data_IF_586249958654
#
_entry.id   IF_586249958654
#
_cell.length_a   1.000
_cell.length_b   1.000
_cell.length_c   1.000
_cell.angle_alpha   90.00
_cell.angle_beta   90.00
_cell.angle_gamma   90.00
#
_symmetry.space_group_name_H-M   'P 1'
#
loop_
_entity.id
_entity.type
_entity.pdbx_description
1 polymer ?
#
# COMPACT_ATOMS: atom_id res chain seq x y z
N UNK A 1 2.51 -22.15 -32.72
CA UNK A 1 3.19 -22.22 -31.13
C UNK A 1 2.96 -21.27 -30.37
N UNK A 2 3.05 -21.62 -28.86
CA UNK A 2 2.46 -21.11 -27.78
C UNK A 2 3.84 -19.51 -27.38
N UNK A 3 2.94 -18.71 -26.93
CA UNK A 3 3.53 -17.23 -26.82
C UNK A 3 4.15 -17.63 -25.43
N UNK A 4 5.97 -17.26 -25.92
CA UNK A 4 6.82 -17.24 -24.79
C UNK A 4 6.31 -16.37 -24.32
N UNK A 5 6.47 -16.22 -22.32
CA UNK A 5 6.81 -15.18 -21.68
C UNK A 5 7.96 -15.60 -20.61
N UNK A 6 8.94 -14.48 -20.99
CA UNK A 6 9.98 -14.74 -19.85
C UNK A 6 9.41 -13.50 -18.48
N UNK A 7 9.59 -14.19 -17.09
CA UNK A 7 9.13 -13.61 -16.11
C UNK A 7 10.59 -13.03 -15.17
N UNK A 8 10.22 -11.98 -14.76
CA UNK A 8 11.67 -11.45 -14.16
C UNK A 8 11.09 -10.82 -12.71
N UNK A 9 11.81 -11.79 -12.19
CA UNK A 9 11.67 -12.15 -10.55
C UNK A 9 10.77 -13.46 -9.78
N UNK A 10 11.42 -14.08 -8.93
CA UNK A 10 10.85 -15.24 -8.75
C UNK A 10 10.02 -15.03 -6.76
N UNK A 11 9.68 -13.88 -7.19
CA UNK A 11 8.79 -13.66 -5.57
C UNK A 11 7.30 -14.02 -6.04
N UNK A 12 6.52 -13.09 -4.61
CA UNK A 12 4.90 -13.66 -4.94
C UNK A 12 4.38 -13.45 -6.57
N UNK A 13 4.43 -12.09 -7.02
CA UNK A 13 3.65 -11.46 -8.13
C UNK A 13 4.38 -12.16 -9.29
N UNK A 14 5.71 -12.84 -9.03
CA UNK A 14 6.50 -13.50 -10.75
C UNK A 14 5.64 -15.05 -10.21
N UNK A 15 5.67 -15.43 -9.18
CA UNK A 15 5.20 -16.86 -9.32
C UNK A 15 3.76 -16.86 -9.57
N UNK A 16 3.27 -16.04 -9.11
CA UNK A 16 1.55 -15.90 -9.12
C UNK A 16 1.59 -16.22 -11.02
N UNK A 17 2.00 -14.83 -11.44
CA UNK A 17 1.87 -14.92 -13.06
C UNK A 17 2.57 -16.33 -13.72
N UNK A 18 3.84 -16.76 -13.02
CA UNK A 18 4.27 -18.05 -13.61
C UNK A 18 3.13 -19.09 -13.89
N UNK A 19 2.44 -19.17 -12.89
CA UNK A 19 1.34 -20.27 -12.84
C UNK A 19 -0.03 -20.08 -13.88
N UNK A 20 -0.39 -18.16 -13.56
CA UNK A 20 -0.95 -18.33 -14.45
C UNK A 20 -0.95 -18.38 -16.01
N UNK A 21 0.42 -17.91 -16.25
CA UNK A 21 0.44 -18.36 -17.38
C UNK A 21 0.48 -19.44 -18.36
N UNK A 22 1.04 -20.35 -17.11
CA UNK A 22 1.34 -21.75 -17.51
C UNK A 22 -0.41 -22.52 -17.88
N UNK A 23 -1.19 -22.21 -16.70
CA UNK A 23 -2.88 -22.41 -16.95
C UNK A 23 -2.92 -21.78 -18.45
N UNK A 24 -2.84 -20.82 -18.67
CA UNK A 24 -3.40 -20.44 -20.21
C UNK A 24 -2.21 -20.60 -21.34
N UNK A 25 -1.85 -21.90 -21.25
CA UNK A 25 -0.96 -22.29 -22.53
C UNK A 25 0.46 -21.86 -22.45
N UNK A 26 0.99 -20.52 -21.66
CA UNK A 26 2.23 -19.68 -22.57
C UNK A 26 3.14 -20.68 -22.45
N UNK A 27 4.30 -20.99 -23.09
CA UNK A 27 5.55 -21.48 -22.67
C UNK A 27 6.41 -20.25 -22.11
N UNK A 28 6.37 -20.47 -20.14
CA UNK A 28 7.33 -20.08 -19.06
C UNK A 28 8.13 -20.31 -18.68
N UNK A 29 9.38 -18.96 -19.06
CA UNK A 29 10.53 -19.40 -17.96
C UNK A 29 10.78 -18.23 -17.02
N UNK A 30 11.17 -18.28 -15.65
CA UNK A 30 11.41 -17.08 -14.86
C UNK A 30 12.63 -17.06 -14.72
N UNK A 31 12.94 -16.35 -14.24
CA UNK A 31 14.42 -15.56 -13.99
C UNK A 31 14.72 -14.39 -12.82
N UNK A 32 15.60 -14.71 -11.74
CA UNK A 32 16.01 -14.03 -10.66
C UNK A 32 17.37 -14.31 -10.49
N UNK A 33 17.73 -12.93 -10.20
CA UNK A 33 19.11 -12.34 -9.54
C UNK A 33 19.69 -12.93 -8.29
N UNK A 34 18.76 -13.22 -7.45
CA UNK A 34 18.74 -13.80 -6.77
C UNK A 34 17.98 -14.86 -6.36
N UNK A 35 18.58 -15.09 -4.63
CA UNK A 35 18.64 -16.93 -4.44
C UNK A 35 16.49 -16.70 -4.18
N UNK A 36 16.50 -18.33 -5.04
CA UNK A 36 14.77 -18.25 -4.92
C UNK A 36 14.34 -18.61 -3.86
N UNK A 37 13.31 -18.58 -3.26
CA UNK A 37 12.64 -19.18 -1.68
C UNK A 37 12.34 -20.32 -2.21
N UNK A 38 12.87 -21.05 -1.22
CA UNK A 38 11.90 -22.95 -1.46
C UNK A 38 11.08 -23.16 -1.67
N UNK A 39 10.41 -22.51 -0.89
CA UNK A 39 8.54 -22.81 -0.87
C UNK A 39 8.50 -22.35 -2.61
N UNK A 40 8.98 -21.39 -3.28
CA UNK A 40 8.64 -20.92 -4.78
C UNK A 40 9.16 -21.81 -5.55
N UNK A 41 10.90 -22.13 -5.44
CA UNK A 41 11.29 -23.63 -6.44
C UNK A 41 10.08 -24.46 -6.34
N UNK A 42 9.57 -25.18 -5.19
CA UNK A 42 9.22 -25.77 -4.74
C UNK A 42 7.45 -25.91 -5.79
N UNK A 43 7.06 -24.86 -5.95
CA UNK A 43 6.09 -24.86 -6.61
C UNK A 43 6.30 -24.50 -8.34
N UNK A 44 7.23 -23.90 -8.56
CA UNK A 44 8.30 -23.85 -9.63
C UNK A 44 8.30 -25.34 -10.33
N UNK A 45 9.24 -26.37 -9.38
CA UNK A 45 9.25 -27.40 -9.88
C UNK A 45 8.22 -28.76 -10.01
N UNK A 46 6.59 -28.40 -9.12
CA UNK A 46 5.74 -29.19 -9.17
C UNK A 46 4.85 -28.87 -10.43
N UNK A 47 4.92 -27.48 -10.71
CA UNK A 47 4.67 -27.41 -12.41
C UNK A 47 5.35 -27.09 -13.39
N UNK A 48 6.50 -28.03 -13.37
CA UNK A 48 7.50 -28.11 -14.56
C UNK A 48 7.79 -26.93 -15.53
N UNK A 49 7.81 -25.95 -14.34
CA UNK A 49 7.81 -24.84 -15.03
C UNK A 49 9.87 -24.52 -14.97
N UNK A 50 10.16 -24.18 -16.47
CA UNK A 50 11.65 -23.47 -16.10
C UNK A 50 12.04 -22.26 -15.58
N UNK A 51 13.04 -22.54 -15.10
CA UNK A 51 13.67 -21.62 -14.31
C UNK A 51 15.18 -21.25 -13.95
N UNK A 52 15.84 -19.86 -13.79
CA UNK A 52 17.17 -19.85 -13.16
C UNK A 52 17.17 -18.78 -12.01
N UNK A 53 18.24 -18.72 -11.47
CA UNK A 53 18.25 -18.15 -10.30
C UNK A 53 19.76 -17.60 -9.92
N UNK A 54 20.34 -16.54 -9.48
CA UNK A 54 21.35 -16.03 -9.57
C UNK A 54 21.85 -15.44 -10.92
N UNK A 55 21.00 -15.13 -11.75
CA UNK A 55 21.59 -14.50 -13.18
C UNK A 55 20.03 -14.36 -13.93
N UNK A 56 20.72 -13.47 -14.78
CA UNK A 56 19.36 -13.37 -16.09
C UNK A 56 20.04 -13.62 -17.46
N UNK A 57 19.99 -14.90 -17.77
CA UNK A 57 20.19 -15.35 -19.34
C UNK A 57 20.10 -14.43 -20.23
N UNK A 58 20.19 -13.47 -20.56
CA UNK A 58 19.54 -12.53 -21.97
C UNK A 58 19.23 -13.44 -23.16
N UNK A 59 20.07 -14.28 -23.03
CA UNK A 59 19.49 -14.82 -24.93
C UNK A 59 18.04 -15.51 -24.93
N UNK A 60 17.90 -16.24 -23.36
CA UNK A 60 16.52 -16.19 -23.07
C UNK A 60 15.14 -15.84 -22.89
N UNK A 61 15.46 -14.69 -22.11
CA UNK A 61 14.78 -13.77 -22.04
C UNK A 61 14.36 -12.83 -23.09
N UNK A 62 15.23 -12.31 -23.96
CA UNK A 62 15.41 -11.62 -25.12
C UNK A 62 14.74 -12.07 -26.20
N UNK A 63 14.68 -13.42 -26.07
CA UNK A 63 13.71 -14.20 -27.28
C UNK A 63 12.28 -14.84 -26.80
N UNK A 64 11.99 -14.27 -25.50
CA UNK A 64 10.63 -14.39 -25.18
C UNK A 64 9.98 -13.05 -26.29
N UNK A 65 8.09 -13.14 -26.46
CA UNK A 65 7.37 -12.79 -27.05
C UNK A 65 7.13 -11.63 -26.57
N UNK A 66 6.66 -12.08 -24.81
CA UNK A 66 6.68 -10.62 -24.23
C UNK A 66 7.21 -11.14 -22.64
N UNK A 67 7.61 -9.98 -21.63
CA UNK A 67 8.20 -10.24 -20.38
C UNK A 67 7.45 -9.63 -19.03
N UNK A 68 6.99 -10.40 -18.31
CA UNK A 68 6.31 -10.33 -17.67
C UNK A 68 7.99 -9.42 -16.48
N UNK A 69 7.39 -7.71 -15.75
CA UNK A 69 8.14 -7.65 -15.18
C UNK A 69 7.66 -7.48 -13.23
N UNK A 70 8.31 -8.10 -12.34
CA UNK A 70 8.18 -7.54 -10.86
C UNK A 70 8.55 -6.72 -10.48
N UNK A 71 7.33 -5.44 -9.57
CA UNK A 71 7.26 -4.56 -9.18
C UNK A 71 8.80 -3.93 -8.51
N UNK A 72 9.13 -4.95 -8.02
CA UNK A 72 11.24 -4.96 -7.21
C UNK A 72 11.86 -4.47 -8.51
N UNK A 73 11.88 -4.71 -9.70
CA UNK A 73 12.68 -4.77 -10.28
C UNK A 73 12.81 -3.39 -11.23
N UNK A 74 14.03 -2.44 -10.93
CA UNK A 74 14.10 -0.99 -11.63
C UNK A 74 14.26 -0.95 -13.04
N UNK A 75 13.17 0.28 -13.72
CA UNK A 75 13.32 0.51 -15.29
C UNK A 75 14.26 0.21 -15.99
N UNK A 76 15.41 1.37 -14.97
CA UNK A 76 16.82 1.80 -14.98
C UNK A 76 17.46 0.63 -15.17
N UNK A 77 17.49 -0.75 -14.60
CA UNK A 77 18.14 -1.79 -15.05
C UNK A 77 18.84 -2.18 -16.28
N UNK A 78 20.23 -2.62 -16.56
CA UNK A 78 20.22 -2.25 -18.32
C UNK A 78 19.32 -3.67 -19.00
N UNK A 79 19.22 -4.35 -18.33
CA UNK A 79 18.43 -5.75 -18.74
C UNK A 79 16.58 -5.54 -19.14
N UNK A 80 16.16 -4.54 -18.75
CA UNK A 80 14.94 -3.88 -18.91
C UNK A 80 14.67 -3.26 -20.21
N UNK A 81 16.09 -2.01 -20.34
CA UNK A 81 16.52 -1.15 -21.29
C UNK A 81 16.23 -1.85 -22.66
N UNK A 82 17.09 -3.11 -22.64
CA UNK A 82 17.60 -3.56 -23.59
C UNK A 82 16.43 -4.37 -24.36
N UNK A 83 15.33 -5.16 -22.85
CA UNK A 83 14.17 -5.71 -23.78
C UNK A 83 13.16 -4.69 -24.33
N UNK A 84 13.37 -3.11 -24.00
CA UNK A 84 12.52 -2.23 -24.48
C UNK A 84 13.43 -1.92 -25.68
N UNK A 85 14.66 -1.34 -25.72
CA UNK A 85 14.81 -1.12 -27.02
C UNK A 85 15.17 -2.16 -28.11
N UNK A 86 14.34 -3.52 -27.77
CA UNK A 86 14.15 -4.62 -28.62
C UNK A 86 13.17 -4.62 -29.24
N UNK A 87 11.95 -3.47 -28.54
CA UNK A 87 10.81 -3.79 -29.03
C UNK A 87 10.02 -4.80 -27.95
N UNK A 88 10.06 -5.54 -27.27
CA UNK A 88 9.52 -6.58 -26.50
C UNK A 88 8.78 -5.94 -25.45
N UNK A 89 7.46 -6.62 -25.35
CA UNK A 89 6.22 -5.74 -24.69
C UNK A 89 7.11 -6.39 -23.52
N UNK A 90 7.29 -5.08 -22.45
CA UNK A 90 7.11 -5.46 -20.81
C UNK A 90 5.70 -4.85 -20.10
N UNK A 91 5.41 -5.75 -19.70
CA UNK A 91 3.80 -6.10 -18.36
C UNK A 91 4.05 -6.23 -17.06
N UNK A 92 2.93 -5.52 -16.46
CA UNK A 92 2.82 -6.22 -14.73
C UNK A 92 2.10 -7.20 -14.63
N UNK A 93 2.49 -7.94 -13.54
CA UNK A 93 1.81 -9.08 -13.20
C UNK A 93 -0.10 -8.86 -13.21
N UNK A 94 -0.27 -7.29 -12.49
CA UNK A 94 -1.59 -7.21 -12.49
C UNK A 94 -2.13 -7.26 -14.11
N UNK A 95 -1.45 -6.66 -15.10
CA UNK A 95 -1.71 -6.60 -16.46
C UNK A 95 -2.23 -8.33 -16.86
N UNK A 96 -1.33 -8.83 -16.81
CA UNK A 96 -1.63 -10.61 -17.03
C UNK A 96 -2.50 -11.36 -16.31
N UNK A 97 -2.79 -10.92 -15.13
CA UNK A 97 -4.34 -10.64 -14.64
C UNK A 97 -5.26 -10.63 -14.79
N UNK A 98 -5.47 -9.29 -15.45
CA UNK A 98 -6.42 -8.74 -15.57
C UNK A 98 -6.94 -9.35 -17.37
N UNK A 99 -5.96 -9.44 -18.48
CA UNK A 99 -6.43 -10.71 -19.54
C UNK A 99 -7.02 -11.88 -19.16
N UNK A 100 -6.93 -12.28 -18.35
CA UNK A 100 -7.35 -13.75 -18.50
C UNK A 100 -7.96 -13.83 -16.62
N UNK A 101 -8.80 -12.55 -16.40
CA UNK A 101 -9.25 -12.73 -15.18
C UNK A 101 -10.99 -13.02 -15.31
N UNK A 102 -11.11 -13.10 -16.42
CA UNK A 102 -13.10 -13.79 -16.96
C UNK A 102 -13.66 -12.60 -17.11
N UNK A 103 -14.87 -12.71 -16.49
CA UNK A 103 -15.95 -11.83 -15.91
C UNK A 103 -15.55 -11.40 -14.50
N UNK A 104 -14.88 -11.79 -14.09
CA UNK A 104 -14.30 -11.00 -12.39
C UNK A 104 -14.46 -9.77 -12.42
N UNK A 105 -14.84 -8.74 -11.53
CA UNK A 105 -14.31 -7.14 -11.89
C UNK A 105 -13.13 -7.29 -10.75
N UNK A 106 -12.53 -5.47 -10.91
CA UNK A 106 -11.49 -5.43 -10.11
C UNK A 106 -11.87 -3.53 -9.95
N UNK A 107 -11.91 -3.77 -8.17
CA UNK A 107 -11.84 -2.66 -7.16
C UNK A 107 -10.19 -2.66 -7.20
N UNK A 108 -9.77 -1.51 -8.14
CA UNK A 108 -8.46 -0.83 -7.85
C UNK A 108 -8.03 0.19 -6.89
N UNK A 109 -7.16 0.00 -5.73
CA UNK A 109 -6.74 1.01 -4.91
C UNK A 109 -5.31 1.49 -5.10
N UNK A 110 -4.93 2.64 -5.10
CA UNK A 110 -3.93 3.20 -5.00
C UNK A 110 -3.50 4.99 -4.50
N UNK A 111 -2.78 5.26 -4.29
CA UNK A 111 -2.54 6.17 -3.47
C UNK A 111 -0.58 6.24 -2.83
N UNK A 112 -0.53 7.39 -2.54
CA UNK A 112 0.67 7.26 -1.15
C UNK A 112 0.15 6.88 -0.30
N UNK A 113 -0.63 7.29 0.76
CA UNK A 113 -1.05 6.75 2.10
C UNK A 113 -2.45 6.22 2.15
N UNK A 114 -2.73 5.35 2.89
CA UNK A 114 -4.51 5.13 2.94
C UNK A 114 -4.50 4.01 2.45
N UNK A 115 -4.07 3.78 1.29
CA UNK A 115 -3.73 2.39 0.29
C UNK A 115 -4.75 0.92 0.99
N UNK A 116 -3.59 0.49 1.94
CA UNK A 116 -3.91 -0.66 2.92
C UNK A 116 -5.30 -0.52 3.79
N UNK A 117 -5.56 0.25 4.82
CA UNK A 117 -6.84 0.57 5.50
C UNK A 117 -7.49 0.32 4.07
N UNK A 118 -7.64 1.07 3.10
CA UNK A 118 -8.86 1.76 2.58
C UNK A 118 -9.33 0.59 1.73
N UNK A 119 -8.44 -0.58 0.79
CA UNK A 119 -8.54 -1.96 0.50
C UNK A 119 -9.05 -3.19 1.49
N UNK A 120 -8.08 -3.13 2.55
CA UNK A 120 -8.70 -3.80 4.04
C UNK A 120 -10.47 -3.48 4.05
N UNK A 121 -10.46 -2.48 4.41
CA UNK A 121 -11.92 -2.45 5.00
C UNK A 121 -13.04 -1.88 3.66
N UNK A 122 -12.58 -2.14 2.35
CA UNK A 122 -13.43 -2.72 1.08
C UNK A 122 -13.63 -3.50 1.14
N UNK A 123 -12.69 -4.97 1.30
CA UNK A 123 -12.52 -6.50 1.38
C UNK A 123 -13.46 -6.83 2.74
N UNK A 124 -13.50 -5.91 3.82
CA UNK A 124 -14.07 -6.26 5.07
C UNK A 124 -15.65 -6.16 4.88
N UNK A 125 -16.24 -5.27 4.78
CA UNK A 125 -17.09 -4.64 4.07
C UNK A 125 -17.68 -5.59 3.01
N UNK A 126 -17.11 -5.91 1.56
CA UNK A 126 -17.86 -6.92 0.94
C UNK A 126 -17.34 -8.31 1.13
N UNK A 127 -16.78 -9.36 2.19
CA UNK A 127 -17.29 -10.16 2.80
C UNK A 127 -18.20 -10.12 3.74
N UNK A 128 -18.42 -9.31 4.79
CA UNK A 128 -19.51 -9.11 5.24
C UNK A 128 -20.94 -8.84 4.70
N UNK A 129 -20.88 -8.30 3.39
CA UNK A 129 -22.29 -8.15 2.46
C UNK A 129 -22.29 -9.40 2.10
N UNK A 130 -21.78 -10.72 1.93
CA UNK A 130 -21.68 -12.03 1.40
C UNK A 130 -21.18 -12.32 -0.05
N UNK A 131 -20.09 -11.27 -0.37
CA UNK A 131 -19.65 -10.77 -1.73
C UNK A 131 -18.58 -11.99 -2.06
N UNK A 132 -18.73 -12.84 -3.21
CA UNK A 132 -17.57 -13.45 -3.58
C UNK A 132 -16.57 -12.55 -3.76
N UNK A 133 -15.03 -12.62 -2.83
CA UNK A 133 -14.14 -11.65 -3.42
C UNK A 133 -13.02 -12.61 -2.81
N UNK A 134 -11.74 -11.21 -3.23
CA UNK A 134 -10.40 -12.16 -2.68
C UNK A 134 -9.55 -10.32 -2.67
N UNK A 135 -8.63 -10.17 -1.34
CA UNK A 135 -7.85 -9.32 -1.03
C UNK A 135 -6.43 -9.69 -1.74
N UNK A 136 -6.61 -8.97 -2.67
CA UNK A 136 -5.04 -9.58 -3.74
C UNK A 136 -4.24 -7.69 -4.41
N UNK A 137 -3.27 -8.03 -4.92
CA UNK A 137 -2.45 -6.95 -5.25
C UNK A 137 -1.25 -7.39 -4.86
N UNK A 138 -0.76 -5.95 -3.64
CA UNK A 138 0.73 -5.54 -2.85
C UNK A 138 -0.04 -5.80 -1.70
N UNK A 139 -0.88 -6.04 -1.34
CA UNK A 139 -1.63 -7.05 -0.03
C UNK A 139 -2.25 -7.91 0.32
N UNK A 140 -2.36 -8.93 0.34
CA UNK A 140 -2.85 -10.21 0.29
C UNK A 140 -2.29 -11.60 -0.57
N UNK A 141 -2.74 -11.98 -1.58
CA UNK A 141 -2.00 -12.82 -2.50
C UNK A 141 -1.93 -12.17 -3.90
N UNK A 142 -1.16 -12.63 -4.72
CA UNK A 142 -1.09 -12.19 -5.91
C UNK A 142 -1.86 -12.05 -6.43
N UNK A 143 -2.73 -11.52 -7.33
CA UNK A 143 -4.15 -11.27 -8.19
C UNK A 143 -3.98 -12.19 -9.55
N UNK A 144 -2.30 -12.67 -10.25
CA UNK A 144 -2.55 -13.74 -10.79
C UNK A 144 -2.59 -15.02 -10.89
N UNK A 145 -2.21 -15.17 -9.05
CA UNK A 145 -2.55 -16.65 -8.45
C UNK A 145 -4.04 -16.75 -8.08
N UNK A 146 -4.53 -15.87 -7.92
CA UNK A 146 -5.97 -15.73 -7.37
C UNK A 146 -7.05 -16.18 -8.80
N UNK A 147 -6.28 -15.32 -9.80
CA UNK A 147 -7.39 -15.68 -11.37
C UNK A 147 -6.84 -17.29 -11.58
N UNK A 148 -5.70 -17.07 -11.56
CA UNK A 148 -5.04 -18.85 -11.68
C UNK A 148 -5.90 -19.95 -10.86
N UNK A 149 -5.82 -20.38 -9.83
CA UNK A 149 -6.93 -21.11 -8.68
C UNK A 149 -7.86 -21.02 -8.14
N UNK A 150 -8.20 -19.80 -7.92
CA UNK A 150 -9.75 -19.88 -7.49
C UNK A 150 -10.04 -18.59 -7.91
N UNK A 151 -10.87 -18.52 -8.92
CA UNK A 151 -11.32 -17.54 -9.53
C UNK A 151 -12.83 -16.56 -9.13
N UNK A 152 -12.84 -15.26 -8.40
CA UNK A 152 -13.81 -14.84 -7.78
C UNK A 152 -14.47 -13.38 -9.03
N UNK A 153 -15.65 -13.49 -8.59
CA UNK A 153 -16.85 -12.13 -8.88
C UNK A 153 -15.77 -10.57 -8.88
N UNK A 154 -15.42 -10.91 -7.69
CA UNK A 154 -14.62 -9.18 -7.18
C UNK A 154 -13.21 -9.40 -6.80
N UNK A 155 -12.55 -8.56 -7.12
CA UNK A 155 -10.75 -8.49 -6.83
C UNK A 155 -10.88 -7.41 -6.31
N UNK A 156 -10.58 -7.63 -4.96
CA UNK A 156 -10.40 -6.45 -3.88
C UNK A 156 -9.04 -5.90 -3.96
N UNK A 157 -8.17 -5.31 -4.89
CA UNK A 157 -6.80 -5.00 -4.99
C UNK A 157 -5.80 -3.89 -4.60
N UNK A 158 -4.71 -3.56 -3.77
CA UNK A 158 -4.02 -2.61 -3.21
C UNK A 158 -3.19 -2.86 -4.50
N UNK A 159 -2.89 -1.36 -5.66
CA UNK A 159 -2.07 -1.29 -6.54
C UNK A 159 -1.12 -0.27 -6.01
N UNK A 160 0.24 -0.67 -6.15
CA UNK A 160 1.65 0.21 -6.24
C UNK A 160 1.73 0.90 -7.53
N UNK A 161 2.40 2.05 -7.65
CA UNK A 161 2.86 2.87 -8.62
C UNK A 161 3.44 2.20 -9.35
N UNK A 162 4.60 1.30 -9.13
CA UNK A 162 5.23 0.59 -10.15
C UNK A 162 4.29 -0.76 -10.47
N UNK A 163 3.44 -1.26 -10.44
CA UNK A 163 2.41 -1.90 -11.04
C UNK A 163 1.70 -1.29 -12.39
N UNK A 164 0.94 0.02 -11.57
CA UNK A 164 0.94 0.35 -12.73
C UNK A 164 1.76 1.25 -14.03
N UNK A 165 2.97 1.31 -13.77
CA UNK A 165 4.15 1.37 -14.55
C UNK A 165 4.21 0.69 -16.14
N UNK A 166 3.70 -0.37 -15.78
CA UNK A 166 3.58 -1.26 -16.61
C UNK A 166 2.05 -2.00 -17.37
N UNK A 167 1.34 -1.29 -17.32
CA UNK A 167 -0.25 -2.13 -17.85
C UNK A 167 0.12 -1.16 -19.63
N UNK A 168 -0.95 -1.99 -20.03
CA UNK A 168 -1.10 -1.87 -21.37
C UNK A 168 -2.95 -1.93 -21.79
N UNK A 169 -3.79 -2.36 -21.52
CA UNK A 169 -4.97 -3.25 -21.07
C UNK A 169 -5.42 -2.65 -19.84
N UNK A 170 -5.00 -3.31 -18.85
CA UNK A 170 -5.31 -3.42 -17.32
C UNK A 170 -6.53 -2.08 -17.25
N UNK A 171 -7.26 -2.42 -16.54
CA UNK A 171 -8.78 -1.26 -16.75
C UNK A 171 -9.43 -2.55 -15.01
N UNK A 172 -9.09 -1.35 -14.06
CA UNK A 172 -10.28 -1.89 -12.84
C UNK A 172 -11.62 -1.02 -13.26
N UNK A 173 -13.31 -1.52 -12.91
CA UNK A 173 -14.00 -1.52 -13.01
C UNK A 173 -14.32 -0.19 -11.56
N UNK A 174 -13.77 -0.14 -10.65
CA UNK A 174 -13.52 0.70 -9.94
C UNK A 174 -12.16 1.47 -9.55
N UNK A 175 -12.02 2.57 -9.71
CA UNK A 175 -10.46 3.16 -9.37
C UNK A 175 -10.64 4.21 -8.08
N UNK A 176 -9.97 4.04 -7.09
CA UNK A 176 -9.67 4.21 -5.98
C UNK A 176 -8.20 4.89 -5.85
N UNK A 177 -8.22 6.53 -6.14
CA UNK A 177 -7.37 7.14 -5.87
C UNK A 177 -7.03 8.08 -4.38
N UNK A 178 -6.25 7.45 -3.52
CA UNK A 178 -6.64 8.15 -2.18
C UNK A 178 -5.97 9.86 -2.00
N UNK A 179 -4.56 9.47 -2.25
CA UNK A 179 -3.98 10.57 -2.49
C UNK A 179 -2.63 10.90 -2.79
N UNK A 180 -1.78 12.20 -3.43
CA UNK A 180 -0.57 11.81 -3.48
C UNK A 180 0.66 13.00 -2.85
N UNK A 181 1.53 12.52 -2.31
CA UNK A 181 2.15 12.97 -1.65
C UNK A 181 4.00 12.48 -1.92
N UNK A 182 5.04 13.18 -2.13
CA UNK A 182 6.43 12.32 -2.68
C UNK A 182 6.64 11.13 -1.84
N UNK A 183 6.85 10.57 -2.35
CA UNK A 183 7.22 8.85 -1.85
C UNK A 183 7.99 8.40 -3.23
N UNK A 184 9.31 7.43 -2.83
CA UNK A 184 9.54 6.45 -3.98
C UNK A 184 10.46 7.61 -5.11
N UNK A 185 10.75 8.62 -4.81
CA UNK A 185 11.42 9.34 -5.76
C UNK A 185 12.70 8.95 -6.62
N UNK A 186 13.62 8.43 -5.75
CA UNK A 186 14.49 7.46 -6.39
C UNK A 186 14.36 6.18 -7.26
N UNK A 187 13.12 5.90 -7.42
CA UNK A 187 12.45 5.01 -9.01
C UNK A 187 12.10 5.85 -10.23
N UNK A 188 11.66 7.13 -9.94
CA UNK A 188 11.40 8.28 -10.47
C UNK A 188 11.74 9.41 -11.01
N UNK A 189 13.57 8.60 -11.32
CA UNK A 189 14.20 10.15 -11.52
C UNK A 189 14.54 11.32 -10.36
N UNK A 190 13.43 10.76 -9.24
CA UNK A 190 13.46 12.40 -8.94
C UNK A 190 12.64 13.24 -8.71
N UNK A 191 12.06 12.55 -9.65
CA UNK A 191 10.84 14.09 -10.52
C UNK A 191 9.47 13.41 -9.97
N UNK A 192 9.19 14.33 -9.15
CA UNK A 192 7.53 14.32 -8.62
C UNK A 192 6.43 13.62 -9.82
N UNK A 193 6.66 14.43 -10.58
CA UNK A 193 5.47 14.21 -11.96
C UNK A 193 5.73 12.90 -12.63
N UNK A 194 6.69 12.32 -12.30
CA UNK A 194 6.91 10.86 -12.97
C UNK A 194 5.83 10.01 -12.07
N UNK A 195 5.78 10.42 -10.84
CA UNK A 195 5.05 9.62 -9.78
C UNK A 195 3.90 9.60 -9.79
N UNK A 196 3.21 10.71 -9.75
CA UNK A 196 2.01 11.28 -10.03
C UNK A 196 1.30 10.62 -11.42
N UNK A 197 2.20 10.43 -12.83
CA UNK A 197 1.47 9.86 -13.35
C UNK A 197 1.72 8.46 -13.36
N UNK A 198 2.52 7.77 -13.07
CA UNK A 198 2.20 6.46 -12.52
C UNK A 198 0.70 6.22 -11.76
N UNK A 199 0.66 7.20 -10.94
CA UNK A 199 -0.65 6.98 -9.69
C UNK A 199 -1.65 7.36 -10.99
N UNK A 200 -1.97 8.58 -12.00
CA UNK A 200 -2.74 8.40 -12.64
C UNK A 200 -2.98 7.45 -13.43
N UNK A 201 -2.12 6.51 -13.78
CA UNK A 201 -2.35 5.31 -14.88
C UNK A 201 -3.13 4.35 -14.61
N UNK A 202 -4.00 4.01 -13.34
CA UNK A 202 -4.68 3.37 -12.59
C UNK A 202 -6.30 3.79 -13.38
N UNK A 203 -6.43 5.21 -14.33
CA UNK A 203 -7.70 5.23 -15.01
C UNK A 203 -7.57 5.35 -16.66
N UNK A 204 -6.19 5.32 -16.50
CA UNK A 204 -5.93 5.11 -18.11
C UNK A 204 -6.99 4.66 -19.29
N UNK A 205 -7.29 3.38 -18.67
CA UNK A 205 -8.11 2.70 -19.70
C UNK A 205 -9.41 2.46 -18.90
N UNK A 206 -10.07 2.97 -18.17
CA UNK A 206 -11.61 3.08 -17.77
C UNK A 206 -12.02 3.61 -18.68
N UNK A 207 -13.99 3.01 -19.05
CA UNK A 207 -14.77 3.79 -19.79
C UNK A 207 -15.84 4.41 -19.20
N UNK A 208 -16.66 4.68 -19.99
CA UNK A 208 -18.15 5.21 -19.03
C UNK A 208 -18.89 4.33 -18.27
N UNK A 209 -18.16 3.17 -17.98
CA UNK A 209 -19.07 2.16 -17.42
C UNK A 209 -18.52 1.70 -15.59
N UNK A 210 -17.03 2.60 -15.85
CA UNK A 210 -16.72 2.30 -14.63
C UNK A 210 -16.68 3.49 -13.81
N UNK A 211 -16.15 3.48 -12.43
CA UNK A 211 -16.08 4.79 -11.22
C UNK A 211 -14.74 5.18 -11.19
N UNK A 212 -14.67 6.39 -11.34
CA UNK A 212 -13.40 6.67 -10.73
C UNK A 212 -13.52 7.51 -8.96
N UNK A 213 -13.30 6.86 -8.25
CA UNK A 213 -13.24 7.59 -6.68
C UNK A 213 -12.04 8.29 -6.23
N UNK A 214 -11.84 9.36 -5.79
CA UNK A 214 -11.04 9.78 -5.44
C UNK A 214 -11.04 11.56 -4.66
N UNK A 215 -9.68 11.65 -3.60
CA UNK A 215 -9.63 12.97 -2.58
C UNK A 215 -9.88 14.04 -3.30
N UNK A 216 -11.11 14.66 -3.01
CA UNK A 216 -11.04 16.13 -3.85
C UNK A 216 -10.34 17.01 -2.68
N UNK A 217 -10.32 16.47 -2.35
CA UNK A 217 -9.35 17.50 -0.74
C UNK A 217 -7.81 17.36 -1.18
N UNK A 218 -7.36 16.53 -1.71
CA UNK A 218 -5.99 16.30 -2.35
C UNK A 218 -5.35 17.42 -3.44
N UNK A 219 -4.34 18.17 -2.80
CA UNK A 219 -4.26 19.42 -3.79
C UNK A 219 -3.31 19.17 -5.31
N UNK A 220 -2.81 17.87 -4.67
CA UNK A 220 -1.49 17.31 -6.19
C UNK A 220 -3.22 16.57 -6.98
N UNK A 221 -3.75 15.78 -6.44
CA UNK A 221 -5.24 15.36 -7.24
C UNK A 221 -5.64 16.23 -8.10
N UNK A 222 -6.50 17.72 -7.40
CA UNK A 222 -6.90 18.66 -7.62
C UNK A 222 -6.09 19.15 -8.87
N UNK A 223 -4.91 19.65 -9.19
CA UNK A 223 -4.23 20.54 -9.97
C UNK A 223 -3.84 19.64 -10.78
N UNK A 224 -3.96 18.31 -11.33
CA UNK A 224 -3.33 17.02 -12.33
C UNK A 224 -4.59 16.32 -12.38
N UNK A 225 -5.58 16.58 -12.17
CA UNK A 225 -6.97 15.40 -12.68
C UNK A 225 -7.25 16.53 -14.25
N UNK A 226 -6.80 17.55 -14.47
CA UNK A 226 -7.16 18.23 -15.90
C UNK A 226 -6.07 17.61 -17.06
N UNK A 227 -4.69 17.37 -16.91
CA UNK A 227 -4.08 16.74 -17.42
C UNK A 227 -4.00 15.25 -17.72
N UNK A 228 -4.90 14.31 -16.88
CA UNK A 228 -4.95 13.16 -17.19
C UNK A 228 -6.62 12.86 -17.54
N UNK A 229 -7.05 13.15 -18.98
CA UNK A 229 -8.49 12.81 -18.97
C UNK A 229 -8.92 11.67 -19.03
N UNK A 230 -9.79 11.07 -17.86
CA UNK A 230 -10.65 9.83 -17.64
C UNK A 230 -12.39 10.23 -18.46
N UNK A 231 -12.67 8.72 -18.81
CA UNK A 231 -14.13 8.67 -18.96
C UNK A 231 -14.83 7.88 -18.49
N UNK A 232 -14.53 7.68 -17.61
CA UNK A 232 -15.37 7.03 -15.96
C UNK A 232 -15.86 8.04 -15.37
N UNK A 233 -16.95 7.52 -14.47
CA UNK A 233 -18.15 8.01 -13.80
C UNK A 233 -16.92 8.65 -12.64
N UNK A 234 -17.03 10.09 -12.25
CA UNK A 234 -16.23 10.59 -10.88
C UNK A 234 -17.17 10.48 -10.07
N UNK A 235 -16.90 9.85 -8.71
CA UNK A 235 -17.02 10.12 -7.19
C UNK A 235 -16.17 10.73 -6.34
N UNK A 236 -16.40 12.23 -6.25
CA UNK A 236 -15.26 12.49 -5.69
C UNK A 236 -15.62 12.32 -3.99
N UNK A 237 -14.32 12.55 -2.88
CA UNK A 237 -14.69 12.23 -1.73
C UNK A 237 -13.79 13.29 -0.54
N UNK A 238 -14.84 13.82 0.34
CA UNK A 238 -14.44 15.33 0.72
C UNK A 238 -14.64 15.56 2.13
N UNK A 239 -14.19 16.75 2.78
CA UNK A 239 -14.55 17.31 4.07
C UNK A 239 -14.84 18.36 4.22
N UNK A 240 -14.67 19.23 2.66
CA UNK A 240 -14.78 20.47 2.37
C UNK A 240 -15.95 20.96 1.81
N UNK A 241 -16.42 19.97 1.11
CA UNK A 241 -17.61 20.03 -0.06
C UNK A 241 -18.39 19.05 -0.03
N UNK A 242 -20.14 19.55 -0.27
CA UNK A 242 -21.08 18.16 -0.42
C UNK A 242 -21.19 18.28 -1.77
N UNK A 243 -20.57 17.40 -2.50
CA UNK A 243 -21.21 16.63 -4.20
C UNK A 243 -22.44 16.43 -3.97
N UNK A 244 -22.98 16.88 -5.11
CA UNK A 244 -24.47 15.86 -5.17
C UNK A 244 -24.15 14.29 -5.90
N UNK A 245 -22.98 13.90 -6.33
CA UNK A 245 -22.87 12.32 -6.31
C UNK A 245 -21.45 12.19 -5.76
N UNK A 246 -20.93 11.10 -4.77
CA UNK A 246 -19.52 11.18 -4.51
C UNK A 246 -19.58 11.17 -2.90
N UNK A 247 -18.79 11.03 -1.81
CA UNK A 247 -19.16 11.21 -0.53
C UNK A 247 -18.52 12.83 0.24
N UNK A 248 -18.80 12.69 1.42
CA UNK A 248 -18.72 13.85 2.54
C UNK A 248 -18.95 13.49 4.01
N UNK A 249 -18.12 14.67 4.35
CA UNK A 249 -18.44 14.71 6.39
C UNK A 249 -18.65 15.83 6.26
N UNK A 250 -19.90 15.83 7.24
CA UNK A 250 -20.02 17.36 7.76
C UNK A 250 -21.30 17.28 8.90
N UNK A 251 -20.42 17.66 9.66
CA UNK A 251 -21.05 17.86 11.17
C UNK A 251 -21.09 16.09 11.84
N UNK A 252 -19.56 15.61 11.68
CA UNK A 252 -19.92 14.28 12.57
C UNK A 252 -21.14 13.43 12.09
N UNK A 253 -21.50 13.46 10.36
CA UNK A 253 -21.86 12.72 10.07
C UNK A 253 -21.45 12.18 8.46
N UNK A 254 -20.95 11.10 8.25
CA UNK A 254 -20.63 10.51 6.48
C UNK A 254 -22.08 10.37 5.54
N UNK A 255 -22.10 11.22 4.22
CA UNK A 255 -22.92 11.13 3.86
C UNK A 255 -22.04 10.66 2.25
N UNK A 256 -22.90 9.69 1.32
CA UNK A 256 -22.71 8.67 0.37
C UNK A 256 -23.61 8.73 -0.17
N UNK A 257 -23.45 9.49 -1.33
CA UNK A 257 -24.27 9.29 -2.83
C UNK A 257 -23.22 8.63 -4.22
N UNK A 258 -24.53 7.31 -4.56
CA UNK A 258 -23.57 7.14 -5.46
C UNK A 258 -24.92 6.75 -6.56
N UNK A 259 -25.15 7.34 -7.82
CA UNK A 259 -26.51 7.21 -8.29
C UNK A 259 -27.87 7.20 -7.34
N UNK A 260 -28.64 6.63 -7.43
CA UNK A 260 -29.65 7.15 -6.65
C UNK A 260 -29.78 5.76 -5.19
N UNK A 261 -28.32 5.26 -4.71
CA UNK A 261 -28.30 4.78 -3.25
C UNK A 261 -27.17 5.90 -2.65
N UNK A 262 -28.11 5.88 -1.12
CA UNK A 262 -27.23 6.50 0.14
C UNK A 262 -26.71 6.08 0.84
N UNK A 263 -26.23 6.69 1.26
CA UNK A 263 -25.47 5.88 2.65
C UNK A 263 -25.21 7.23 3.67
N UNK A 264 -25.86 7.06 5.00
CA UNK A 264 -25.57 7.71 6.17
C UNK A 264 -25.06 7.62 7.21
N UNK A 265 -24.42 7.60 7.84
CA UNK A 265 -23.64 7.10 9.40
C UNK A 265 -23.17 8.11 10.04
N UNK A 266 -23.40 8.08 11.20
CA UNK A 266 -21.83 8.98 12.08
C UNK A 266 -20.52 8.79 12.45
N UNK A 267 -19.72 9.12 12.21
CA UNK A 267 -18.32 9.01 12.61
C UNK A 267 -18.10 8.81 13.64
N UNK A 268 -18.54 9.15 14.32
CA UNK A 268 -18.99 8.02 16.05
C UNK A 268 -18.69 6.82 16.14
N UNK A 269 -19.34 5.68 15.11
CA UNK A 269 -19.52 4.82 14.86
C UNK A 269 -18.47 4.28 13.81
N UNK A 270 -17.53 4.89 13.49
CA UNK A 270 -16.55 4.04 12.99
C UNK A 270 -15.09 3.49 13.86
N UNK A 271 -15.14 2.35 13.64
CA UNK A 271 -13.95 1.20 14.38
C UNK A 271 -12.63 2.36 14.63
N UNK A 272 -12.44 2.90 13.28
CA UNK A 272 -10.92 3.81 13.04
C UNK A 272 -11.04 5.04 13.30
N UNK A 273 -10.29 5.50 14.43
CA UNK A 273 -10.60 7.17 14.76
C UNK A 273 -9.43 7.84 14.20
N UNK A 274 -9.28 8.94 13.93
CA UNK A 274 -8.53 9.92 13.89
C UNK A 274 -9.04 10.71 12.11
N UNK A 275 -8.51 11.92 11.56
CA UNK A 275 -9.24 12.12 10.48
C UNK A 275 -8.62 11.25 8.73
N UNK A 276 -7.25 10.86 9.22
CA UNK A 276 -6.93 10.04 7.82
C UNK A 276 -7.84 9.26 7.65
N UNK A 277 -8.47 8.46 8.61
CA UNK A 277 -9.38 7.05 8.71
C UNK A 277 -10.27 7.53 8.66
N UNK A 278 -11.01 8.89 8.73
CA UNK A 278 -12.24 9.33 8.03
C UNK A 278 -12.42 9.17 6.57
N UNK A 279 -11.46 9.89 6.02
CA UNK A 279 -11.18 9.62 4.85
C UNK A 279 -11.06 8.54 3.74
N UNK A 280 -10.30 7.20 4.62
CA UNK A 280 -10.19 5.82 4.41
C UNK A 280 -11.97 5.36 4.68
N UNK A 281 -12.14 5.98 5.47
CA UNK A 281 -13.71 5.05 5.62
C UNK A 281 -14.97 5.65 5.45
N UNK A 282 -14.41 7.00 4.40
CA UNK A 282 -15.27 7.38 3.29
C UNK A 282 -15.35 6.86 2.02
N UNK A 283 -13.91 6.78 1.54
CA UNK A 283 -13.98 5.92 0.67
C UNK A 283 -14.45 4.72 0.27
N UNK A 284 -13.92 3.91 1.21
CA UNK A 284 -14.30 2.49 1.35
C UNK A 284 -15.95 2.17 1.50
N UNK A 285 -16.97 3.42 2.02
CA UNK A 285 -18.14 3.51 2.34
C UNK A 285 -18.84 3.78 0.80
N UNK A 286 -18.16 4.90 0.15
CA UNK A 286 -18.39 5.16 -1.13
C UNK A 286 -18.43 4.29 -2.27
N UNK A 287 -17.03 3.30 -2.41
CA UNK A 287 -17.06 2.17 -3.32
C UNK A 287 -17.83 0.99 -3.17
N UNK A 288 -18.57 0.99 -1.81
CA UNK A 288 -19.08 -0.36 -0.99
C UNK A 288 -20.74 0.35 -1.21
N UNK A 289 -21.59 1.54 -1.94
CA UNK A 289 -22.44 1.56 -2.18
C UNK A 289 -22.17 1.43 -3.21
N UNK A 290 -21.68 1.99 -4.59
CA UNK A 290 -20.81 1.62 -6.01
C UNK A 290 -20.95 0.59 -6.13
N UNK A 291 -20.80 -0.83 -5.38
CA UNK A 291 -20.91 -2.24 -5.74
C UNK A 291 -22.30 -2.47 -5.49
N UNK A 292 -23.17 -1.47 -4.45
CA UNK A 292 -24.12 -2.31 -4.65
C UNK A 292 -24.58 -3.31 -3.11
N UNK A 293 -23.37 -3.18 -1.98
CA UNK A 293 -23.75 -3.51 -0.89
C UNK A 293 -24.52 -3.46 -0.05
N UNK A 294 -25.84 -3.66 0.71
CA UNK A 294 -26.45 -3.03 1.30
C UNK A 294 -26.00 -2.46 2.64
N UNK A 295 -27.32 -1.31 2.91
CA UNK A 295 -26.45 -0.02 3.80
C UNK A 295 -26.46 -0.97 5.28
N UNK A 296 -27.35 -1.61 5.74
CA UNK A 296 -26.94 -2.27 6.94
C UNK A 296 -25.71 -2.95 7.48
N UNK A 297 -25.51 -3.54 6.27
CA UNK A 297 -23.99 -4.18 6.39
C UNK A 297 -22.63 -3.47 6.18
N UNK A 298 -22.80 -2.50 5.36
CA UNK A 298 -21.54 -1.25 5.27
C UNK A 298 -21.92 -0.88 6.80
N UNK A 299 -23.11 -0.85 7.64
CA UNK A 299 -22.32 -0.12 8.75
C UNK A 299 -22.03 -1.04 9.55
N UNK A 300 -22.32 -2.35 9.63
CA UNK A 300 -22.05 -3.37 10.67
C UNK A 300 -20.45 -3.39 10.29
N UNK A 301 -20.13 -3.67 9.62
CA UNK A 301 -18.64 -3.58 8.95
C UNK A 301 -17.60 -2.65 9.30
N UNK A 302 -18.25 -1.50 9.27
CA UNK A 302 -17.40 -0.39 9.56
C UNK A 302 -17.75 0.13 10.60
N UNK A 303 -18.13 -0.51 11.46
CA UNK A 303 -18.13 -0.65 13.09
C UNK A 303 -17.43 -1.39 13.55
N UNK A 304 -17.09 -3.19 13.40
CA UNK A 304 -16.59 -4.33 13.35
C UNK A 304 -15.32 -4.02 12.80
N UNK A 305 -14.86 -3.35 11.95
CA UNK A 305 -13.51 -3.53 11.18
C UNK A 305 -12.41 -2.80 12.86
N UNK A 306 -11.70 -4.29 12.40
CA UNK A 306 -10.57 -4.27 13.48
C UNK A 306 -9.00 -3.78 12.54
N UNK A 307 -8.36 -2.75 13.47
CA UNK A 307 -6.89 -2.02 12.85
C UNK A 307 -6.33 -3.30 12.08
N UNK A 308 -5.71 -2.97 11.40
CA UNK A 308 -4.97 -3.71 10.78
C UNK A 308 -3.48 -3.41 11.70
N UNK A 309 -2.60 -5.54 11.64
CA UNK A 309 -1.56 -5.38 12.33
C UNK A 309 -0.54 -4.32 11.41
N UNK A 310 0.50 -3.85 12.61
CA UNK A 310 1.53 -2.97 12.18
C UNK A 310 1.29 -1.53 11.56
N UNK A 311 -0.23 -1.07 11.66
CA UNK A 311 -1.00 0.30 11.37
C UNK A 311 -1.33 0.56 13.13
N UNK A 312 -0.74 1.94 13.70
CA UNK A 312 -1.16 2.27 14.68
C UNK A 312 -2.30 1.00 15.54
N UNK A 313 -1.29 0.00 15.60
CA UNK A 313 -1.96 -1.41 16.29
C UNK A 313 -1.30 -1.01 17.61
N UNK A 314 -2.75 -1.10 18.71
CA UNK A 314 -2.38 -1.10 20.09
C UNK A 314 -1.94 -2.25 20.63
N UNK A 315 -0.59 -2.48 21.11
CA UNK A 315 0.09 -3.72 21.42
C UNK A 315 -0.33 -4.04 22.53
N UNK A 316 0.12 -2.80 23.75
CA UNK A 316 -0.10 -3.09 25.20
C UNK A 316 -0.03 -2.29 26.02
N UNK A 317 -0.61 -2.06 27.55
CA UNK A 317 -0.31 -0.92 28.39
C UNK A 317 0.77 -2.14 29.23
N UNK A 318 2.13 -0.59 29.43
CA UNK A 318 2.92 -1.74 30.31
C UNK A 318 3.27 -0.55 31.82
N UNK A 319 2.75 -0.66 33.23
CA UNK A 319 2.93 0.18 34.01
C UNK A 319 2.03 1.44 33.86
N UNK A 320 0.93 1.56 32.89
CA UNK A 320 0.57 2.67 32.60
C UNK A 320 0.87 3.93 31.08
N UNK A 321 2.09 2.67 30.47
CA UNK A 321 2.36 3.22 28.93
C UNK A 321 2.11 2.47 28.00
N UNK A 322 1.66 3.53 27.40
CA UNK A 322 0.69 2.66 26.07
C UNK A 322 2.29 2.61 25.07
N UNK A 323 1.99 1.54 24.55
CA UNK A 323 2.47 0.68 23.17
C UNK A 323 1.78 0.67 21.82
N UNK A 324 2.04 1.54 21.10
CA UNK A 324 1.45 1.30 19.36
C UNK A 324 2.88 1.11 18.52
N UNK A 325 2.35 0.36 17.72
CA UNK A 325 3.01 -0.61 16.56
C UNK A 325 2.52 0.06 15.04
N UNK A 326 3.29 1.04 14.64
CA UNK A 326 2.72 1.67 13.04
C UNK A 326 4.00 1.85 12.50
N UNK A 327 4.66 0.13 12.59
CA UNK A 327 6.02 -0.23 11.51
C UNK A 327 6.15 0.29 10.39
N UNK A 328 4.62 -0.22 9.77
CA UNK A 328 4.46 0.65 8.44
C UNK A 328 4.30 1.82 7.82
N UNK A 329 4.50 2.30 9.12
CA UNK A 329 5.14 4.38 8.45
C UNK A 329 6.66 3.99 8.27
N UNK A 330 6.59 3.98 7.09
CA UNK A 330 8.08 3.81 6.26
C UNK A 330 8.11 4.93 5.21
N UNK A 331 7.49 6.31 5.42
CA UNK A 331 7.66 7.87 5.11
C UNK A 331 7.28 8.78 6.01
N UNK A 332 7.58 9.85 5.64
CA UNK A 332 7.43 10.61 7.05
C UNK A 332 5.70 11.24 7.13
N UNK A 333 5.32 11.46 5.79
CA UNK A 333 4.01 11.69 5.94
C UNK A 333 2.80 10.67 7.09
N UNK A 334 3.13 9.34 6.83
CA UNK A 334 2.69 8.19 7.21
C UNK A 334 3.17 8.46 8.90
N UNK A 335 4.08 9.34 9.37
CA UNK A 335 4.55 9.31 10.41
C UNK A 335 3.48 10.21 11.02
N UNK A 336 3.84 11.48 10.06
CA UNK A 336 2.98 12.92 10.56
C UNK A 336 1.17 12.25 10.67
N UNK A 337 0.85 11.50 10.18
CA UNK A 337 -0.40 11.12 10.11
C UNK A 337 -0.65 10.25 12.25
N UNK A 338 0.36 9.63 11.95
CA UNK A 338 0.62 9.33 13.76
C UNK A 338 0.44 9.86 14.58
N UNK A 339 1.16 10.66 14.66
CA UNK A 339 1.57 12.08 15.14
C UNK A 339 0.58 12.45 15.58
N UNK A 340 -0.20 13.06 14.44
CA UNK A 340 -1.51 13.93 14.56
C UNK A 340 -2.66 13.28 15.53
N UNK A 341 -2.74 12.41 15.21
CA UNK A 341 -4.07 11.49 16.12
C UNK A 341 -3.32 10.90 17.17
N UNK A 342 -1.93 11.65 18.04
CA UNK A 342 -1.85 11.36 19.47
C UNK A 342 -2.14 12.15 20.89
N UNK A 343 -2.83 11.99 21.73
CA UNK A 343 -3.70 12.54 22.28
C UNK A 343 -3.09 12.70 23.67
N UNK A 344 -1.76 12.09 23.64
CA UNK A 344 -1.01 12.53 25.16
C UNK A 344 0.69 12.25 24.73
N UNK A 345 1.40 12.46 25.58
CA UNK A 345 3.02 12.58 25.26
C UNK A 345 3.39 11.32 24.73
N UNK A 346 4.60 11.96 23.42
CA UNK A 346 5.06 10.45 23.07
C UNK A 346 6.31 10.51 23.14
N UNK A 347 6.88 9.15 23.36
CA UNK A 347 8.04 8.73 22.89
C UNK A 347 7.96 7.89 21.49
N UNK A 348 8.62 8.58 20.62
CA UNK A 348 8.53 8.38 18.97
C UNK A 348 9.97 7.60 18.70
N UNK A 349 9.77 6.40 18.22
CA UNK A 349 11.00 5.11 17.60
C UNK A 349 10.73 5.75 16.12
N UNK A 350 11.76 6.21 15.24
CA UNK A 350 12.50 6.51 14.55
C UNK A 350 13.53 5.79 14.29
N UNK A 351 13.07 5.39 12.45
CA UNK A 351 14.73 5.12 11.88
C UNK A 351 14.71 3.69 10.55
N UNK A 352 15.83 3.58 9.85
CA UNK A 352 15.68 2.81 9.21
C UNK A 352 16.57 3.42 8.14
N UNK A 353 16.17 3.00 7.11
CA UNK A 353 17.05 3.93 5.69
C UNK A 353 15.90 4.38 5.26
N UNK A 354 16.57 6.05 5.10
CA UNK A 354 16.64 6.58 4.59
C UNK A 354 16.31 7.42 3.14
N UNK A 355 14.61 7.26 3.13
CA UNK A 355 14.78 7.46 1.14
C UNK A 355 14.42 8.72 0.62
N UNK A 356 15.50 9.74 0.83
CA UNK A 356 15.44 11.35 0.87
C UNK A 356 14.29 11.94 1.51
N UNK A 357 13.61 11.72 2.86
CA UNK A 357 12.93 12.39 3.82
C UNK A 357 13.19 13.91 4.23
N UNK A 358 12.39 14.42 4.06
CA UNK A 358 11.85 15.77 4.13
C UNK A 358 11.42 15.49 5.79
N UNK A 359 12.09 15.86 7.16
CA UNK A 359 11.86 15.79 8.16
C UNK A 359 11.21 17.18 8.96
N UNK A 360 11.21 18.11 8.01
CA UNK A 360 10.89 19.63 8.59
C UNK A 360 9.01 19.39 8.69
N UNK A 361 8.53 18.79 7.72
CA UNK A 361 6.76 17.66 8.01
C UNK A 361 6.59 17.76 9.27
N UNK A 362 7.10 16.96 9.94
CA UNK A 362 7.12 16.14 11.48
C UNK A 362 7.08 17.19 12.65
N UNK A 363 8.32 18.57 11.90
CA UNK A 363 8.89 19.24 13.30
C UNK A 363 8.12 19.67 14.34
N UNK A 364 6.41 19.89 13.69
CA UNK A 364 6.16 21.06 14.54
C UNK A 364 5.31 19.95 15.60
N UNK A 365 4.49 18.84 15.29
CA UNK A 365 4.15 17.69 15.79
C UNK A 365 5.49 16.87 16.71
N UNK A 366 6.22 16.88 16.27
CA UNK A 366 7.38 16.37 17.25
C UNK A 366 7.81 17.74 18.26
N UNK A 367 7.68 18.83 18.26
CA UNK A 367 7.67 20.08 19.16
C UNK A 367 6.68 19.84 20.22
N UNK A 368 6.10 19.37 19.56
CA UNK A 368 4.35 19.74 20.33
C UNK A 368 4.07 18.59 21.86
N UNK A 369 4.53 17.34 20.84
CA UNK A 369 3.72 16.43 21.06
C UNK A 369 5.21 15.07 21.91
N UNK A 370 6.26 15.11 20.84
CA UNK A 370 7.40 14.48 21.36
C UNK A 370 8.46 15.08 22.49
N UNK A 371 8.52 13.79 23.65
CA UNK A 371 9.21 14.19 24.80
C UNK A 371 10.70 13.33 24.49
N UNK A 372 10.88 12.77 23.75
CA UNK A 372 12.14 11.55 23.50
C UNK A 372 11.95 11.30 22.00
N UNK A 373 12.83 11.06 21.49
CA UNK A 373 13.01 10.34 20.26
C UNK A 373 13.99 9.38 20.30
N UNK A 374 13.54 7.80 19.95
CA UNK A 374 14.35 6.65 20.36
C UNK A 374 14.73 6.45 18.48
N UNK A 375 15.71 6.70 18.30
CA UNK A 375 16.39 5.98 16.81
C UNK A 375 16.98 4.37 16.80
N UNK A 376 15.87 3.97 15.56
CA UNK A 376 16.28 2.10 15.54
C UNK A 376 16.73 2.02 14.25
N UNK A 377 17.91 2.73 13.70
CA UNK A 377 18.35 2.62 12.45
C UNK A 377 19.93 2.21 12.15
N UNK A 378 21.20 1.76 11.10
CA UNK A 378 22.43 1.85 11.00
C UNK A 378 22.57 3.40 10.78
N UNK A 379 21.78 4.22 10.60
CA UNK A 379 22.35 5.98 9.97
C UNK A 379 21.09 6.63 10.76
N UNK A 380 21.25 7.28 11.62
CA UNK A 380 20.63 8.30 12.26
C UNK A 380 21.20 9.79 12.64
N UNK A 381 22.33 9.84 11.31
CA UNK A 381 23.03 11.41 11.77
C UNK A 381 21.78 12.52 11.09
N UNK A 382 20.73 12.03 10.02
CA UNK A 382 20.04 13.27 9.34
C UNK A 382 18.64 13.62 10.50
N UNK A 383 18.45 12.34 11.13
CA UNK A 383 17.17 12.48 12.64
C UNK A 383 17.58 13.37 13.69
N UNK A 384 19.43 12.87 14.16
CA UNK A 384 20.34 14.36 15.23
C UNK A 384 19.97 15.68 14.22
N UNK A 385 20.35 15.97 12.99
CA UNK A 385 20.57 17.08 12.90
C UNK A 385 18.50 17.93 12.73
N UNK A 386 17.93 17.05 12.00
CA UNK A 386 16.69 17.59 12.23
C UNK A 386 15.97 18.17 13.37
N UNK A 387 16.29 17.19 14.65
CA UNK A 387 15.29 17.23 15.94
C UNK A 387 16.20 17.47 16.99
N UNK A 388 17.78 17.56 16.90
CA UNK A 388 18.34 17.95 18.18
C UNK A 388 18.02 19.16 19.13
N UNK A 389 17.45 20.18 18.19
CA UNK A 389 17.18 21.13 19.19
C UNK A 389 15.23 21.49 19.39
N UNK A 390 14.86 20.05 18.90
CA UNK A 390 13.45 20.50 19.12
C UNK A 390 12.92 19.41 20.29
N UNK A 391 13.57 18.04 20.89
CA UNK A 391 13.82 17.38 21.78
C UNK A 391 14.83 17.35 22.70
N UNK A 392 14.38 16.99 24.11
CA UNK A 392 15.22 17.13 24.92
C UNK A 392 16.26 15.64 24.72
N UNK A 393 15.93 14.68 24.35
CA UNK A 393 16.61 13.74 24.14
C UNK A 393 16.13 12.14 23.21
N UNK A 394 17.47 12.60 22.54
CA UNK A 394 17.49 11.55 21.17
C UNK A 394 18.73 10.17 21.61
N UNK A 395 18.29 9.22 21.51
CA UNK A 395 18.79 7.79 22.20
C UNK A 395 19.07 6.96 20.75
N UNK A 396 20.30 6.28 20.06
CA UNK A 396 20.41 5.05 19.72
C UNK A 396 20.27 3.94 20.01
N UNK A 397 20.08 2.98 19.21
CA UNK A 397 19.52 2.08 19.40
C UNK A 397 19.70 0.76 18.16
N UNK A 398 20.18 -0.20 18.31
CA UNK A 398 20.67 -1.36 16.91
C UNK A 398 19.63 -2.64 16.89
N UNK A 399 18.45 -2.42 17.70
CA UNK A 399 17.44 -3.55 17.66
C UNK A 399 15.98 -3.09 18.50
N UNK A 400 14.91 -3.73 17.48
CA UNK A 400 13.55 -3.37 18.60
C UNK A 400 13.25 -3.87 19.99
N UNK A 401 14.33 -5.08 20.97
CA UNK A 401 14.72 -4.73 22.16
C UNK A 401 15.05 -3.99 22.52
N UNK A 402 16.22 -2.91 22.26
CA UNK A 402 16.87 -2.31 22.52
C UNK A 402 16.14 -0.74 23.08
N UNK A 403 15.23 -0.15 21.75
CA UNK A 403 14.23 0.81 21.19
C UNK A 403 13.45 0.73 22.10
N UNK A 404 12.48 -0.39 22.28
CA UNK A 404 11.45 -0.96 23.43
C UNK A 404 11.84 -0.55 24.55
N UNK A 405 13.25 -1.02 25.61
CA UNK A 405 13.72 -0.90 26.26
C UNK A 405 14.12 0.82 26.92
N UNK A 406 14.64 1.68 25.82
CA UNK A 406 15.67 2.44 26.28
C UNK A 406 13.44 3.62 25.80
N UNK A 407 13.24 3.91 25.17
CA UNK A 407 11.77 4.25 25.15
C UNK A 407 10.89 3.49 26.73
N UNK A 408 10.84 2.84 27.48
CA UNK A 408 9.99 2.23 28.32
C UNK A 408 10.72 2.76 29.66
N UNK A 409 12.34 3.34 29.38
CA UNK A 409 12.99 3.96 30.41
C UNK A 409 12.90 5.64 30.91
N UNK A 410 12.26 5.87 29.34
CA UNK A 410 12.45 7.99 29.08
C UNK A 410 10.56 7.91 29.42
N UNK A 411 10.06 6.90 29.05
CA UNK A 411 7.76 7.16 29.57
C UNK A 411 7.51 7.47 30.91
N UNK A 412 6.89 8.08 31.25
CA UNK A 412 6.22 8.18 31.94
C UNK A 412 4.67 7.25 32.19
N UNK A 413 3.83 7.23 33.78
CA UNK A 413 2.74 6.80 32.89
C UNK A 413 1.86 8.00 32.54
N UNK A 414 1.62 7.41 31.54
CA UNK A 414 0.42 7.80 31.08
C UNK A 414 0.86 8.46 29.86
N UNK A 415 1.93 8.42 29.26
CA UNK A 415 2.97 8.34 27.64
C UNK A 415 2.30 7.45 26.58
N UNK A 416 2.95 7.44 25.84
CA UNK A 416 2.67 6.34 24.59
C UNK A 416 4.29 6.69 23.99
N UNK A 417 4.48 5.07 24.17
CA UNK A 417 5.75 4.75 23.13
C UNK A 417 5.17 3.98 21.86
N UNK A 418 5.81 4.84 20.42
CA UNK A 418 4.75 5.13 18.84
C UNK A 418 5.97 4.49 18.48
N UNK A 419 5.90 3.49 17.75
CA UNK A 419 6.97 2.78 16.66
C UNK A 419 6.20 3.39 15.32
N UNK A 420 6.79 4.52 14.82
CA UNK A 420 6.23 4.81 13.57
C UNK A 420 7.53 5.47 13.04
N UNK A 421 8.20 4.35 12.06
CA UNK A 421 9.51 4.67 12.13
C UNK A 421 10.31 6.33 11.15
N UNK A 422 9.20 6.10 9.83
CA UNK A 422 9.66 6.89 8.16
C UNK A 422 10.37 6.63 7.39
N UNK A 423 11.02 5.69 7.76
CA UNK A 423 12.28 5.14 7.10
C UNK A 423 11.54 3.40 6.31
N UNK A 424 12.35 2.97 5.44
CA UNK A 424 11.76 1.66 5.50
C UNK A 424 13.09 0.64 6.30
N UNK A 425 12.99 -0.27 6.49
CA UNK A 425 13.02 -1.37 7.70
C UNK A 425 14.53 -2.47 7.41
N UNK A 426 14.91 -2.31 5.85
CA UNK A 426 15.98 -3.42 5.34
C UNK A 426 17.44 -3.54 5.83
N UNK A 427 17.64 -2.22 6.98
CA UNK A 427 19.04 -2.12 7.64
C UNK A 427 19.22 -3.33 8.72
N UNK A 428 18.02 -3.13 9.44
CA UNK A 428 17.88 -4.00 10.84
C UNK A 428 17.03 -5.23 10.54
N UNK A 429 16.21 -5.12 9.37
CA UNK A 429 15.35 -6.40 9.69
C UNK A 429 15.04 -6.79 8.06
N UNK A 430 14.35 -7.64 8.24
CA UNK A 430 13.97 -8.22 6.72
C UNK A 430 13.01 -7.46 5.99
N UNK A 431 12.12 -7.11 6.84
CA UNK A 431 11.11 -6.07 6.01
C UNK A 431 9.82 -5.00 7.30
N UNK A 432 8.81 -4.47 7.40
CA UNK A 432 8.22 -3.91 8.22
C UNK A 432 7.79 -4.88 9.16
N UNK A 433 7.32 -6.07 8.84
CA UNK A 433 6.30 -7.06 9.23
C UNK A 433 7.10 -7.55 10.15
N UNK A 434 8.40 -7.96 10.24
CA UNK A 434 9.02 -8.34 10.26
C UNK A 434 9.61 -7.22 12.06
N UNK A 435 9.99 -6.37 11.37
CA UNK A 435 10.18 -5.01 12.32
C UNK A 435 9.19 -4.64 13.65
N UNK A 436 7.78 -4.57 13.56
CA UNK A 436 6.24 -4.84 13.98
C UNK A 436 6.30 -6.10 14.77
N UNK A 437 6.74 -7.18 14.27
CA UNK A 437 6.76 -8.33 14.96
C UNK A 437 7.66 -8.41 16.45
N UNK A 438 9.10 -7.93 16.04
CA UNK A 438 10.24 -7.77 17.03
C UNK A 438 9.63 -7.16 17.67
N UNK A 439 8.92 -5.59 17.47
CA UNK A 439 8.49 -4.31 18.46
C UNK A 439 7.36 -4.95 19.38
N UNK A 440 6.90 -5.68 18.88
CA UNK A 440 6.02 -6.41 19.82
C UNK A 440 6.06 -7.66 20.78
N UNK A 441 6.75 -8.67 20.24
CA UNK A 441 7.23 -9.51 21.67
C UNK A 441 8.58 -8.57 22.22
N UNK A 442 9.31 -7.85 21.86
CA UNK A 442 9.66 -7.07 22.53
C UNK A 442 9.53 -6.08 23.79
N UNK A 443 8.10 -5.98 23.74
CA UNK A 443 7.23 -5.53 24.53
C UNK A 443 6.29 -6.21 25.48
N UNK A 444 5.95 -7.78 25.44
CA UNK A 444 5.66 -8.56 25.86
C UNK A 444 6.62 -9.05 26.86
N UNK A 445 7.88 -9.19 26.27
CA UNK A 445 9.04 -9.25 27.26
C UNK A 445 9.75 -8.35 28.86
N UNK A 446 8.84 -7.13 28.60
CA UNK A 446 8.86 -5.59 29.36
C UNK A 446 7.92 -6.59 30.87
#
# INVERSE_FOLDING_TARGET
MATKIAILGAGESGIGAAILAVKEGYNVFVSDTGKIDDKYKQVLEEKEIEYEEGIHSQDRILTADEVMKSPGIPDKSSLVKQIRDRGIPVISEIELAYRHKGIGRILGVTGSNGKTTTTSMIYHICKHGGLDCALVGNIGISIAKQVAEDPKEWYISEISSFQLDDIKTFRPDIAILTNITEDHLDRYEYRFENYIRSKFNIIKNQTNHDYFIFCADDPVIQKHMKEYPFQSNPLPYTMQQEPTQGGYIRNGQMNVQAGNETLRMSIYDFALKGIHNQYNTLAAGLAAVTIGIRKDKIREAVQSFESLEHRMEYVSTVRGVEFINDSKATNVNSTWFALESMQKPVILILGGIDKGNDYSLIRNLVKERVKAIVCMGTDNRKIHEAFQNDVPVIVNTGSAKDAVKSSFHLAANGDVVLLSPACASFDLFKNYEDRGKQFKDAVRDL
#
